data_IF_398509555531
#
_entry.id   IF_398509555531
#
_cell.length_a   1.000
_cell.length_b   1.000
_cell.length_c   1.000
_cell.angle_alpha   90.00
_cell.angle_beta   90.00
_cell.angle_gamma   90.00
#
_symmetry.space_group_name_H-M   'P 1'
#
loop_
_entity.id
_entity.type
_entity.pdbx_description
1 polymer ?
#
# COMPACT_ATOMS: atom_id res chain seq x y z
N UNK A 1 -24.97 -2.88 57.93
CA UNK A 1 -23.79 -3.40 57.04
C UNK A 1 -23.90 -3.88 55.70
N UNK A 2 -25.00 -4.38 55.63
CA UNK A 2 -25.28 -4.80 54.19
C UNK A 2 -25.43 -3.48 53.13
N UNK A 3 -25.77 -2.23 53.57
CA UNK A 3 -26.38 -0.99 52.43
C UNK A 3 -24.82 -0.52 52.16
N UNK A 4 -23.74 -0.23 52.52
CA UNK A 4 -22.65 0.16 52.60
C UNK A 4 -21.53 -0.99 51.37
N UNK A 5 -21.73 -1.87 51.68
CA UNK A 5 -21.12 -2.84 51.30
C UNK A 5 -21.87 -3.08 49.30
N UNK A 6 -23.35 -2.71 49.26
CA UNK A 6 -24.02 -2.62 47.77
C UNK A 6 -23.65 -1.29 46.73
N UNK A 7 -23.41 -0.50 48.39
CA UNK A 7 -22.38 1.12 47.45
C UNK A 7 -21.53 0.75 47.08
N UNK A 8 -20.23 0.32 47.25
CA UNK A 8 -18.97 0.27 47.14
C UNK A 8 -18.56 -1.03 45.95
N UNK A 9 -19.70 -2.17 45.78
CA UNK A 9 -20.05 -2.82 44.54
C UNK A 9 -19.79 -2.25 43.34
N UNK A 10 -21.32 -1.52 43.60
CA UNK A 10 -21.80 -0.73 42.18
C UNK A 10 -20.72 0.26 41.66
N UNK A 11 -19.90 0.87 42.71
CA UNK A 11 -19.05 1.88 42.40
C UNK A 11 -18.04 1.25 41.35
N UNK A 12 -17.25 0.15 41.59
CA UNK A 12 -16.41 -0.34 41.26
C UNK A 12 -16.77 -1.26 40.19
N UNK A 13 -18.10 -1.70 40.00
CA UNK A 13 -18.81 -1.70 38.26
C UNK A 13 -19.12 -0.70 37.84
N UNK A 14 -19.34 -0.04 38.12
CA UNK A 14 -19.12 1.36 36.39
C UNK A 14 -17.78 1.95 36.36
N UNK A 15 -16.91 2.16 37.63
CA UNK A 15 -15.23 2.09 36.78
C UNK A 15 -14.78 1.57 35.82
N UNK A 16 -15.63 -0.66 36.24
CA UNK A 16 -15.00 -1.14 35.26
C UNK A 16 -15.30 -1.05 34.09
N UNK A 17 -16.55 -0.63 33.79
CA UNK A 17 -17.51 -0.54 32.51
C UNK A 17 -17.06 0.60 31.71
N UNK A 18 -16.09 1.87 32.33
CA UNK A 18 -15.86 3.30 31.97
C UNK A 18 -13.75 3.02 30.96
N UNK A 19 -13.42 1.45 31.29
CA UNK A 19 -12.16 1.59 30.95
C UNK A 19 -12.36 0.06 29.88
N UNK A 20 -13.61 -0.07 29.30
CA UNK A 20 -13.77 -0.91 28.12
C UNK A 20 -14.11 -0.26 26.45
N UNK A 21 -14.26 1.02 26.39
CA UNK A 21 -14.66 1.15 25.49
C UNK A 21 -14.06 2.05 24.76
N UNK A 22 -12.59 2.42 24.93
CA UNK A 22 -11.84 2.92 24.07
C UNK A 22 -11.22 1.98 23.20
N UNK A 23 -11.67 2.29 21.86
CA UNK A 23 -11.07 1.22 20.58
C UNK A 23 -10.63 3.03 20.70
N UNK A 24 -9.06 2.56 21.00
CA UNK A 24 -8.19 3.50 20.91
C UNK A 24 -7.72 3.40 19.32
N UNK A 25 -8.37 4.79 18.42
CA UNK A 25 -7.66 5.49 17.17
C UNK A 25 -6.06 5.22 17.91
N UNK A 26 -5.36 4.36 17.78
CA UNK A 26 -4.25 4.10 18.14
C UNK A 26 -3.27 4.25 17.14
N UNK A 27 -3.49 5.27 16.31
CA UNK A 27 -3.12 6.12 14.97
C UNK A 27 -3.11 4.93 13.78
N UNK A 28 -3.67 3.82 14.18
CA UNK A 28 -3.24 2.80 12.58
C UNK A 28 -4.64 3.32 11.55
N UNK A 29 -3.94 4.03 10.56
CA UNK A 29 -4.11 4.16 9.42
C UNK A 29 -4.49 2.83 8.70
N UNK A 30 -5.73 2.31 9.43
CA UNK A 30 -6.55 1.10 8.60
C UNK A 30 -7.09 1.57 7.02
N UNK A 31 -6.26 1.50 6.29
CA UNK A 31 -7.03 1.50 5.23
C UNK A 31 -7.29 -0.12 4.71
N UNK A 32 -8.14 -0.67 5.14
CA UNK A 32 -9.06 -1.97 4.90
C UNK A 32 -8.62 -2.20 3.69
N UNK A 33 -8.36 -3.25 3.35
CA UNK A 33 -8.44 -4.68 2.42
C UNK A 33 -7.77 -4.07 1.08
N UNK A 34 -6.89 -2.94 0.80
CA UNK A 34 -5.85 -3.07 -0.28
C UNK A 34 -4.59 -3.95 -0.80
N UNK A 35 -4.00 -4.06 0.14
CA UNK A 35 -2.97 -5.20 0.14
C UNK A 35 -3.28 -6.52 0.54
N UNK A 36 -4.11 -7.23 0.12
CA UNK A 36 -4.56 -8.50 1.03
C UNK A 36 -4.85 -8.76 2.22
N UNK A 37 -4.70 -7.47 3.00
CA UNK A 37 -5.09 -7.13 4.16
C UNK A 37 -4.27 -7.01 5.15
N UNK A 38 -2.84 -6.86 4.58
CA UNK A 38 -1.58 -6.15 5.38
C UNK A 38 -2.32 -4.81 5.87
N UNK A 39 -2.17 -3.95 7.03
CA UNK A 39 -1.83 -2.60 7.54
C UNK A 39 -0.56 -2.14 7.63
N UNK A 40 -0.36 -1.40 7.06
CA UNK A 40 0.26 -0.41 7.17
C UNK A 40 0.11 0.97 8.80
N UNK A 41 0.93 1.04 9.30
CA UNK A 41 1.02 1.82 10.56
C UNK A 41 2.19 3.13 10.26
N UNK A 42 2.00 4.46 10.33
CA UNK A 42 3.21 5.06 9.99
C UNK A 42 3.07 6.00 11.38
N UNK A 43 3.96 5.96 11.77
CA UNK A 43 3.54 7.74 12.94
C UNK A 43 5.16 8.18 13.26
N UNK A 44 4.88 9.44 13.96
CA UNK A 44 6.57 10.13 13.93
C UNK A 44 7.46 9.59 14.68
N UNK A 45 7.29 8.60 15.50
CA UNK A 45 8.48 8.03 16.52
C UNK A 45 8.95 6.96 15.91
N UNK A 46 8.33 5.79 15.37
CA UNK A 46 8.59 4.80 14.77
C UNK A 46 8.93 4.92 13.18
N UNK A 47 8.38 5.82 12.72
CA UNK A 47 7.99 5.27 11.30
C UNK A 47 7.21 4.24 10.89
N UNK A 48 7.35 3.74 9.71
CA UNK A 48 6.50 3.32 8.79
C UNK A 48 6.42 1.12 9.10
N UNK A 49 5.60 0.79 9.83
CA UNK A 49 5.33 -0.43 10.18
C UNK A 49 4.22 -1.19 9.78
N UNK A 50 4.62 -2.28 9.10
CA UNK A 50 3.81 -3.37 8.71
C UNK A 50 3.13 -4.56 9.12
N UNK A 51 2.55 -4.85 9.29
CA UNK A 51 1.57 -6.30 9.62
C UNK A 51 0.77 -6.66 8.77
N UNK A 52 0.82 -7.86 9.15
CA UNK A 52 -0.43 -8.92 8.18
C UNK A 52 -1.93 -8.95 8.96
N UNK A 53 -2.79 -9.58 8.42
CA UNK A 53 -4.25 -9.46 8.65
C UNK A 53 -4.34 -9.91 10.30
N UNK A 54 -3.60 -10.50 11.12
CA UNK A 54 -3.02 -11.28 12.55
C UNK A 54 -2.81 -10.49 13.13
N UNK A 55 -2.42 -8.81 12.97
CA UNK A 55 -1.25 -8.32 13.01
C UNK A 55 0.30 -8.80 13.50
N UNK A 56 0.52 -9.34 13.24
CA UNK A 56 1.86 -9.95 13.37
C UNK A 56 2.84 -8.63 12.35
N UNK A 57 4.00 -9.11 13.57
CA UNK A 57 5.05 -7.91 12.27
C UNK A 57 5.42 -8.29 11.08
N UNK A 58 5.86 -7.80 9.79
CA UNK A 58 6.29 -8.29 8.73
C UNK A 58 7.68 -7.10 8.65
N UNK A 59 7.61 -6.27 8.80
CA UNK A 59 8.91 -4.78 8.58
C UNK A 59 8.39 -3.82 9.27
N UNK A 60 9.49 -3.02 9.52
CA UNK A 60 9.19 -1.47 9.63
C UNK A 60 10.48 -0.94 8.72
N UNK A 61 10.14 0.18 8.44
CA UNK A 61 11.16 1.37 7.72
C UNK A 61 10.91 2.72 9.13
N UNK A 62 12.06 2.57 9.71
CA UNK A 62 12.81 3.86 10.10
C UNK A 62 12.18 5.30 9.80
N UNK A 63 11.64 6.18 10.62
CA UNK A 63 11.12 7.65 10.79
C UNK A 63 12.60 8.33 10.04
N UNK A 64 13.53 7.92 10.88
CA UNK A 64 15.06 8.49 9.61
C UNK A 64 15.44 8.47 8.77
N UNK A 65 15.50 7.34 8.62
CA UNK A 65 15.00 6.44 6.90
C UNK A 65 14.80 7.28 5.87
N UNK A 66 13.14 7.36 6.13
CA UNK A 66 12.37 8.60 5.96
C UNK A 66 12.32 9.88 5.29
N UNK A 67 12.85 10.36 6.84
CA UNK A 67 12.81 11.77 6.44
C UNK A 67 14.24 12.12 5.64
N UNK A 68 15.45 11.02 5.69
CA UNK A 68 16.90 11.40 5.07
C UNK A 68 16.09 11.26 3.53
N UNK A 69 15.18 10.09 3.03
CA UNK A 69 14.73 9.97 1.80
C UNK A 69 14.03 10.69 1.21
N UNK A 70 13.12 11.55 2.26
CA UNK A 70 12.50 12.88 1.68
C UNK A 70 13.63 13.82 1.71
N UNK A 71 14.78 14.24 2.39
CA UNK A 71 15.62 15.15 2.17
C UNK A 71 15.99 15.18 0.92
N UNK A 72 16.64 13.87 0.86
CA UNK A 72 17.46 13.63 -0.52
C UNK A 72 16.55 14.00 -1.71
N UNK A 73 15.09 14.21 -1.54
CA UNK A 73 14.70 13.05 -2.97
C UNK A 73 13.93 14.69 -2.91
N UNK A 74 14.05 15.66 -2.45
CA UNK A 74 13.69 17.25 -2.68
C UNK A 74 14.84 17.70 -2.99
N UNK A 75 15.97 17.15 -2.47
CA UNK A 75 16.86 18.38 -2.85
C UNK A 75 16.89 18.22 -4.05
N UNK A 76 16.73 16.84 -4.83
CA UNK A 76 17.18 16.75 -6.16
C UNK A 76 16.18 17.02 -7.30
N UNK A 77 14.65 16.91 -6.26
CA UNK A 77 13.42 17.03 -6.76
C UNK A 77 13.18 16.12 -7.88
N UNK A 78 12.89 14.88 -7.36
CA UNK A 78 12.88 13.47 -8.07
C UNK A 78 11.89 12.61 -6.74
N UNK A 79 12.02 10.98 -7.54
CA UNK A 79 11.11 10.54 -6.98
C UNK A 79 12.25 9.25 -5.96
N UNK A 80 11.93 8.74 -5.12
CA UNK A 80 12.97 7.74 -4.62
C UNK A 80 11.71 6.46 -4.22
N UNK A 81 12.57 5.71 -4.08
CA UNK A 81 11.91 4.41 -3.67
C UNK A 81 13.01 3.36 -2.23
N UNK A 82 12.15 3.45 -1.36
CA UNK A 82 12.71 2.72 -0.12
C UNK A 82 12.64 0.94 -0.20
N UNK A 83 13.39 0.12 -0.29
CA UNK A 83 12.64 -1.32 -0.11
C UNK A 83 12.73 -1.25 1.04
N UNK A 84 11.45 -1.64 1.51
CA UNK A 84 10.66 -1.73 2.88
C UNK A 84 10.88 -3.12 2.91
N UNK A 85 10.54 -4.18 2.71
CA UNK A 85 10.37 -5.60 3.13
C UNK A 85 9.54 -6.79 2.22
N UNK A 86 9.15 -7.77 2.78
CA UNK A 86 8.13 -8.71 2.47
C UNK A 86 6.79 -8.27 3.26
N UNK A 87 5.62 -8.16 2.02
CA UNK A 87 4.21 -8.50 2.63
C UNK A 87 3.80 -9.42 2.74
N UNK A 88 2.63 -10.14 2.67
CA UNK A 88 2.19 -11.23 2.87
C UNK A 88 2.10 -12.11 1.77
N UNK A 89 2.22 -10.95 0.56
CA UNK A 89 2.07 -11.91 -1.14
C UNK A 89 2.42 -11.11 -1.92
N UNK A 90 3.80 -10.86 -1.33
CA UNK A 90 4.91 -10.40 -2.21
C UNK A 90 5.90 -8.88 -1.84
N UNK A 91 6.86 -8.81 -2.27
CA UNK A 91 7.83 -7.65 -2.21
C UNK A 91 6.58 -6.27 -1.73
N UNK A 92 7.12 -5.58 -0.55
CA UNK A 92 6.78 -3.81 -0.67
C UNK A 92 7.56 -3.17 -0.57
N UNK A 93 7.29 -1.56 -1.20
CA UNK A 93 8.00 -0.52 -1.46
C UNK A 93 7.39 0.58 -0.76
N UNK A 94 8.29 1.19 -0.03
CA UNK A 94 7.92 2.75 -0.03
C UNK A 94 7.97 3.80 -0.99
N UNK A 95 7.63 4.60 -1.26
CA UNK A 95 7.86 5.89 -2.46
C UNK A 95 7.68 6.99 -2.16
N UNK A 96 8.72 7.95 -1.92
CA UNK A 96 8.93 9.18 -1.65
C UNK A 96 8.81 9.96 -3.00
N UNK A 97 8.07 10.59 -3.31
CA UNK A 97 8.17 11.86 -4.57
C UNK A 97 8.12 13.27 -4.21
N UNK A 98 9.43 14.11 -4.34
CA UNK A 98 9.11 15.13 -4.28
C UNK A 98 9.66 16.17 -5.89
N UNK A 99 9.00 16.96 -5.98
CA UNK A 99 8.31 17.54 -7.39
C UNK A 99 8.26 18.92 -7.60
N UNK A 100 9.43 19.56 -7.95
CA UNK A 100 8.93 21.09 -7.81
C UNK A 100 7.66 21.30 -8.28
N UNK A 101 7.21 22.30 -7.07
CA UNK A 101 5.49 22.77 -7.76
C UNK A 101 4.24 21.69 -6.96
N UNK A 102 5.05 20.39 -6.81
CA UNK A 102 4.06 19.45 -5.95
C UNK A 102 4.13 19.39 -4.15
N UNK A 103 3.37 18.78 -3.77
CA UNK A 103 3.19 18.42 -2.50
C UNK A 103 4.21 17.12 -1.91
N UNK A 104 5.01 16.92 -1.27
CA UNK A 104 5.98 16.14 -1.59
C UNK A 104 4.67 14.33 -0.78
N UNK A 105 5.14 13.55 -1.58
CA UNK A 105 4.18 12.07 -0.69
C UNK A 105 4.84 11.05 -0.57
N UNK A 106 4.09 10.51 0.18
CA UNK A 106 4.72 9.14 0.59
C UNK A 106 3.73 7.95 0.30
N UNK A 107 4.10 7.07 -0.43
CA UNK A 107 3.36 6.14 -1.01
C UNK A 107 3.84 4.36 -0.58
N UNK A 108 2.85 3.18 -0.33
CA UNK A 108 3.20 2.20 -0.26
C UNK A 108 2.76 1.29 -1.31
N UNK A 109 3.74 1.01 -2.51
CA UNK A 109 3.22 -0.05 -3.40
C UNK A 109 3.58 -1.47 -2.95
N UNK A 110 2.84 -2.05 -2.97
CA UNK A 110 2.71 -3.84 -2.40
C UNK A 110 1.62 -4.68 -3.31
N UNK A 111 1.55 -5.74 -3.40
CA UNK A 111 1.15 -7.20 -3.77
C UNK A 111 0.13 -7.51 -3.14
N UNK A 112 -1.35 -7.76 -3.53
CA UNK A 112 -2.55 -8.36 -3.02
C UNK A 112 -2.52 -9.73 -3.39
N UNK A 113 -3.66 -10.63 -3.27
CA UNK A 113 -3.59 -12.11 -2.62
C UNK A 113 -3.98 -12.47 -4.26
N UNK A 114 -4.31 -11.15 -5.29
CA UNK A 114 -4.43 -12.04 -6.88
C UNK A 114 -3.00 -11.95 -7.67
N UNK A 115 -1.53 -11.30 -6.57
CA UNK A 115 -0.23 -11.00 -7.19
C UNK A 115 -0.81 -9.61 -8.01
N UNK A 116 -1.85 -8.95 -8.03
CA UNK A 116 -1.19 -7.39 -8.38
C UNK A 116 -1.05 -6.30 -8.10
N UNK A 117 0.01 -5.65 -7.96
CA UNK A 117 0.56 -4.18 -7.38
C UNK A 117 -0.58 -3.47 -7.52
N UNK A 118 -0.46 -2.87 -5.88
CA UNK A 118 -2.03 -1.69 -5.39
C UNK A 118 -0.78 -0.09 -5.13
N UNK A 119 -1.30 0.44 -4.80
CA UNK A 119 -0.45 1.75 -4.21
C UNK A 119 -1.78 2.79 -3.39
N UNK A 120 -0.86 3.15 -2.37
CA UNK A 120 -1.66 4.06 -1.48
C UNK A 120 -0.63 4.78 -1.21
N UNK A 121 -1.21 6.21 -1.09
CA UNK A 121 -1.22 7.81 -0.85
C UNK A 121 -1.12 7.69 0.81
N UNK A 122 -0.43 8.28 1.46
CA UNK A 122 0.27 8.67 2.58
C UNK A 122 0.27 10.01 3.20
N UNK A 123 -0.02 10.96 3.53
CA UNK A 123 0.33 12.60 4.26
C UNK A 123 1.26 12.72 4.84
N UNK A 124 2.22 13.45 4.18
CA UNK A 124 3.47 13.72 5.12
C UNK A 124 3.67 13.79 6.81
N UNK A 125 3.22 14.82 7.00
CA UNK A 125 2.64 14.87 8.70
C UNK A 125 2.41 13.54 9.54
N UNK A 126 2.13 12.49 8.92
CA UNK A 126 1.66 10.77 9.63
C UNK A 126 0.07 10.87 9.91
N UNK A 127 -0.61 12.15 9.30
CA UNK A 127 -2.17 11.92 9.77
C UNK A 127 -2.67 10.71 9.82
N UNK A 128 -3.99 10.28 10.00
CA UNK A 128 -4.42 9.59 9.73
C UNK A 128 -5.02 9.69 8.36
N UNK A 129 -5.13 8.40 7.62
CA UNK A 129 -5.77 8.59 6.31
C UNK A 129 -7.33 8.30 6.92
N UNK A 130 -8.05 9.17 6.86
CA UNK A 130 -9.44 8.67 7.54
C UNK A 130 -9.90 7.74 6.40
N UNK A 131 -10.34 6.75 6.16
CA UNK A 131 -11.02 6.10 4.97
C UNK A 131 -12.18 7.27 4.63
N UNK A 132 -12.26 7.59 3.45
CA UNK A 132 -13.16 8.18 2.60
C UNK A 132 -13.92 7.87 2.65
N UNK A 133 -15.10 8.34 3.55
CA UNK A 133 -16.60 7.81 4.22
C UNK A 133 -17.21 7.61 2.99
N UNK A 134 -17.24 6.49 2.03
CA UNK A 134 -18.07 6.23 0.56
C UNK A 134 -19.20 6.62 0.64
N UNK A 135 -19.49 8.31 0.04
CA UNK A 135 -20.36 8.29 -0.48
C UNK A 135 -21.42 7.32 -1.73
N UNK A 136 -22.16 6.64 -1.13
CA UNK A 136 -23.26 5.74 -2.01
C UNK A 136 -22.79 6.44 -3.84
N UNK A 137 -22.07 5.95 -4.32
CA UNK A 137 -21.93 5.92 -5.61
C UNK A 137 -23.23 5.03 -6.03
N UNK A 138 -23.85 6.23 -6.95
CA UNK A 138 -25.16 5.38 -7.78
C UNK A 138 -24.20 4.56 -8.50
N UNK A 139 -24.77 3.63 -8.52
CA UNK A 139 -24.75 2.76 -9.44
C UNK A 139 -24.66 3.17 -11.01
N UNK A 140 -23.42 3.18 -11.82
CA UNK A 140 -23.51 4.17 -12.98
C UNK A 140 -23.80 2.01 -13.83
N UNK A 141 -24.41 2.08 -14.55
CA UNK A 141 -24.76 0.48 -15.26
C UNK A 141 -23.67 0.49 -16.36
N UNK A 142 -22.98 -0.13 -15.72
CA UNK A 142 -21.66 -1.01 -17.07
C UNK A 142 -22.28 -0.96 -18.13
N UNK A 143 -22.02 -0.09 -19.13
CA UNK A 143 -22.33 -0.53 -20.82
C UNK A 143 -21.74 -2.06 -20.90
N UNK A 144 -22.99 -2.83 -21.14
CA UNK A 144 -22.13 -4.12 -22.28
C UNK A 144 -21.26 -4.07 -22.87
N UNK A 145 -20.13 -4.57 -22.91
CA UNK A 145 -19.07 -4.60 -23.99
C UNK A 145 -19.87 -5.33 -25.32
N UNK A 146 -19.21 -3.90 -26.11
CA UNK A 146 -19.19 -4.83 -28.00
C UNK A 146 -18.36 -5.46 -28.12
N UNK A 147 -18.61 -6.56 -28.98
CA UNK A 147 -17.89 -7.86 -29.20
C UNK A 147 -16.76 -6.95 -30.32
N UNK A 148 -15.89 -7.20 -29.27
CA UNK A 148 -14.15 -7.26 -29.62
C UNK A 148 -14.25 -8.27 -31.23
N UNK A 149 -13.54 -7.29 -32.71
CA UNK A 149 -13.45 -8.19 -33.85
C UNK A 149 -12.44 -9.06 -33.98
N UNK A 150 -12.58 -10.65 -34.16
CA UNK A 150 -11.60 -10.90 -34.50
C UNK A 150 -10.58 -10.69 -34.74
N UNK A 151 -8.67 -11.03 -34.71
CA UNK A 151 -8.35 -10.53 -35.45
C UNK A 151 -7.40 -11.37 -36.49
N UNK A 152 -7.06 -10.66 -37.67
CA UNK A 152 -7.11 -11.49 -39.39
C UNK A 152 -5.54 -12.14 -38.75
N UNK A 153 -5.22 -13.39 -39.42
CA UNK A 153 -4.05 -14.22 -38.78
C UNK A 153 -2.50 -13.34 -39.63
N UNK A 154 -1.89 -12.91 -39.43
CA UNK A 154 -0.36 -12.28 -39.71
C UNK A 154 -0.04 -13.25 -40.45
N UNK A 155 0.56 -13.24 -41.56
CA UNK A 155 1.16 -13.65 -42.48
C UNK A 155 2.16 -14.32 -42.10
N UNK A 156 2.39 -15.84 -42.34
CA UNK A 156 3.47 -17.01 -42.14
C UNK A 156 4.71 -16.10 -43.38
N UNK A 157 6.24 -15.77 -42.53
CA UNK A 157 7.32 -15.17 -43.11
C UNK A 157 7.35 -16.65 -44.27
N UNK A 158 8.40 -15.92 -45.22
CA UNK A 158 8.94 -17.67 -46.10
C UNK A 158 9.97 -17.86 -45.38
N UNK A 159 10.12 -19.02 -46.07
CA UNK A 159 11.64 -19.87 -45.88
C UNK A 159 12.98 -19.32 -45.75
N UNK A 160 13.81 -19.12 -44.96
CA UNK A 160 15.29 -18.81 -45.84
C UNK A 160 16.19 -19.48 -46.34
N UNK A 161 16.28 -18.97 -47.63
CA UNK A 161 17.36 -19.37 -48.39
C UNK A 161 18.73 -19.76 -48.13
N UNK A 162 19.28 -20.66 -47.81
CA UNK A 162 20.53 -21.08 -47.36
C UNK A 162 21.20 -20.52 -48.78
N UNK A 163 22.41 -19.87 -49.15
CA UNK A 163 23.09 -19.31 -49.42
C UNK A 163 24.79 -19.62 -48.92
N UNK A 164 25.36 -20.68 -49.45
CA UNK A 164 26.79 -20.84 -49.42
C UNK A 164 27.57 -19.78 -49.44
N UNK A 165 28.19 -18.64 -48.95
CA UNK A 165 29.12 -17.92 -49.04
C UNK A 165 30.24 -17.78 -47.69
N UNK A 166 31.40 -18.15 -47.97
CA UNK A 166 32.43 -17.76 -46.96
C UNK A 166 32.62 -16.23 -46.72
N UNK A 167 32.16 -15.65 -46.15
CA UNK A 167 33.00 -15.00 -44.77
C UNK A 167 32.08 -14.55 -43.84
N UNK A 168 32.57 -14.65 -42.81
CA UNK A 168 32.36 -14.34 -41.42
C UNK A 168 31.41 -12.69 -41.22
N UNK A 169 30.49 -12.75 -41.36
CA UNK A 169 29.49 -11.63 -40.86
C UNK A 169 28.35 -12.33 -40.04
N UNK A 170 27.83 -11.72 -39.04
CA UNK A 170 26.71 -11.90 -38.13
C UNK A 170 25.49 -11.50 -38.81
N UNK A 171 24.72 -12.74 -39.48
CA UNK A 171 23.08 -12.65 -39.92
C UNK A 171 22.02 -11.95 -38.83
N UNK A 172 21.57 -11.28 -39.65
CA UNK A 172 20.53 -10.82 -38.86
C UNK A 172 18.78 -11.92 -39.93
N UNK A 173 18.27 -11.96 -39.31
CA UNK A 173 17.28 -13.05 -39.88
C UNK A 173 15.75 -11.91 -39.58
#
# INVERSE_FOLDING_TARGET
>A
MKKRFLIITTLIAVLAMVGLAQAQDDGRINMVGHFGGDNLYCDNIDGCTLLNTDGEFLWNVPKSVIDETFTNACEVGISQEIEAGMGTYGPSLLVISCYEGYEPTLKLKAFDEHGKINEIRFPRDYSPVSAATAEPTEETATPTPSATPSPTPSPTPPPCAWTPTSDIQPQVC
#
